data_IF_514775930779
#
_entry.id   IF_514775930779
#
_cell.length_a   1.000
_cell.length_b   1.000
_cell.length_c   1.000
_cell.angle_alpha   90.00
_cell.angle_beta   90.00
_cell.angle_gamma   90.00
#
_symmetry.space_group_name_H-M   'P 1'
#
loop_
_entity.id
_entity.type
_entity.pdbx_description
1 polymer ?
#
# COMPACT_ATOMS: atom_id res chain seq x y z
N UNK A 1 -2.88 -19.56 18.32
CA UNK A 1 -2.81 -19.52 16.49
C UNK A 1 -3.40 -18.26 15.88
N UNK A 2 -4.07 -17.02 16.65
CA UNK A 2 -4.30 -15.80 15.88
C UNK A 2 -3.35 -14.94 15.78
N UNK A 3 -1.95 -15.27 16.40
CA UNK A 3 -0.95 -14.13 16.23
C UNK A 3 0.19 -14.55 15.21
N UNK A 4 0.08 -16.11 14.48
CA UNK A 4 0.76 -15.64 13.38
C UNK A 4 0.16 -15.22 12.06
N UNK A 5 -1.17 -15.50 11.77
CA UNK A 5 -1.87 -15.00 10.52
C UNK A 5 -1.98 -13.39 10.57
N UNK A 6 -1.95 -12.58 11.68
CA UNK A 6 -1.47 -11.21 11.68
C UNK A 6 0.08 -10.99 11.41
N UNK A 7 0.50 -11.63 11.23
CA UNK A 7 2.44 -10.99 11.29
C UNK A 7 2.55 -11.47 9.77
N UNK A 8 1.88 -12.27 9.26
CA UNK A 8 1.92 -12.59 8.23
C UNK A 8 1.37 -11.31 6.94
N UNK A 9 0.04 -10.98 7.43
CA UNK A 9 -0.61 -10.23 6.89
C UNK A 9 0.51 -8.88 6.62
N UNK A 10 0.63 -8.47 8.14
CA UNK A 10 1.63 -7.68 8.04
C UNK A 10 2.55 -7.41 7.16
N UNK A 11 3.31 -8.56 6.97
CA UNK A 11 4.14 -8.93 6.17
C UNK A 11 3.93 -8.68 4.56
N UNK A 12 2.66 -9.12 4.05
CA UNK A 12 2.28 -9.13 3.01
C UNK A 12 1.90 -7.26 2.38
N UNK A 13 1.72 -6.72 3.43
CA UNK A 13 1.35 -5.39 3.44
C UNK A 13 2.45 -4.65 2.92
N UNK A 14 3.51 -4.73 3.91
CA UNK A 14 4.64 -3.92 3.74
C UNK A 14 5.37 -4.30 2.74
N UNK A 15 4.82 -5.72 1.68
CA UNK A 15 5.68 -5.65 0.80
C UNK A 15 5.02 -4.78 -0.61
N UNK A 16 3.51 -4.91 -0.35
CA UNK A 16 2.68 -4.11 -1.54
C UNK A 16 3.60 -2.65 -0.76
N UNK A 17 3.69 -2.06 -0.06
CA UNK A 17 3.76 -0.67 0.25
C UNK A 17 5.20 -0.72 -0.36
N UNK A 18 5.99 -1.39 -0.21
CA UNK A 18 7.70 -1.38 -0.85
C UNK A 18 7.42 -1.45 -2.50
N UNK A 19 6.69 -2.26 -3.28
CA UNK A 19 6.55 -2.13 -4.21
C UNK A 19 5.76 -0.75 -4.85
N UNK A 20 4.81 -0.82 -4.19
CA UNK A 20 4.39 0.46 -4.56
C UNK A 20 5.20 2.15 -4.56
N UNK A 21 6.02 2.14 -3.50
CA UNK A 21 6.87 3.31 -3.56
C UNK A 21 8.40 3.05 -5.02
N UNK A 22 8.43 1.82 -4.98
CA UNK A 22 8.96 0.88 -6.50
C UNK A 22 8.70 1.96 -7.42
N UNK A 23 7.46 1.28 -7.76
CA UNK A 23 6.58 2.10 -9.08
C UNK A 23 6.95 3.33 -8.95
N UNK A 24 6.81 4.65 -8.08
CA UNK A 24 6.72 5.63 -7.58
C UNK A 24 8.03 6.13 -8.16
N UNK A 25 9.16 5.90 -8.05
CA UNK A 25 10.52 5.95 -8.44
C UNK A 25 10.95 5.70 -9.54
N UNK A 26 9.99 4.53 -10.73
CA UNK A 26 9.88 4.74 -11.53
C UNK A 26 9.24 5.64 -12.62
N UNK A 27 8.32 5.99 -12.13
CA UNK A 27 7.85 7.36 -12.71
C UNK A 27 8.26 8.37 -13.02
N UNK A 28 9.13 8.55 -11.38
CA UNK A 28 10.05 9.54 -11.52
C UNK A 28 10.75 9.90 -12.49
N UNK A 29 11.85 8.59 -12.83
CA UNK A 29 12.77 8.19 -13.34
C UNK A 29 12.51 8.51 -14.98
N UNK A 30 11.05 8.47 -14.94
CA UNK A 30 10.42 8.74 -16.45
C UNK A 30 10.25 10.08 -16.78
N UNK A 31 10.73 11.17 -15.59
CA UNK A 31 10.32 13.11 -15.78
C UNK A 31 9.19 13.05 -14.99
N UNK A 32 8.04 12.48 -14.88
CA UNK A 32 6.99 12.67 -14.00
C UNK A 32 7.40 13.20 -12.58
N UNK A 33 6.72 14.40 -12.29
CA UNK A 33 6.26 14.58 -10.92
C UNK A 33 5.34 14.14 -10.08
N UNK A 34 5.74 13.00 -9.59
CA UNK A 34 4.66 12.04 -8.39
C UNK A 34 4.97 12.44 -7.26
N UNK A 35 3.38 12.55 -6.54
CA UNK A 35 3.67 12.78 -5.48
C UNK A 35 2.18 11.49 -4.91
N UNK A 36 3.15 10.55 -4.08
CA UNK A 36 2.51 9.42 -3.53
C UNK A 36 2.09 9.44 -2.30
N UNK A 37 0.70 9.09 -1.85
CA UNK A 37 0.05 8.94 -0.99
C UNK A 37 -0.72 8.16 0.22
N UNK A 38 -0.35 7.62 0.88
CA UNK A 38 -0.68 6.49 1.53
C UNK A 38 -1.64 6.23 2.70
N UNK A 39 -3.21 5.45 2.37
CA UNK A 39 -3.73 5.45 4.26
C UNK A 39 -4.42 4.14 4.28
N UNK A 40 -3.94 3.99 5.09
CA UNK A 40 -3.91 2.81 5.92
C UNK A 40 -5.62 2.62 6.92
N UNK A 41 -5.96 1.54 6.77
CA UNK A 41 -7.59 1.34 7.66
C UNK A 41 -7.54 0.52 8.56
N UNK A 42 -8.50 0.16 9.52
CA UNK A 42 -8.01 -0.95 9.89
C UNK A 42 -8.57 -2.26 9.95
N UNK A 43 -7.65 -2.43 10.76
CA UNK A 43 -8.41 -4.30 10.49
C UNK A 43 -9.75 -4.71 10.35
N UNK A 44 -10.09 -5.48 9.40
CA UNK A 44 -11.66 -6.01 9.49
C UNK A 44 -11.56 -7.23 9.13
N UNK A 45 -12.12 -8.11 10.25
CA UNK A 45 -12.61 -9.44 10.13
C UNK A 45 -14.40 -10.08 10.18
N UNK A 46 -14.22 -10.34 8.97
CA UNK A 46 -15.58 -10.83 8.13
C UNK A 46 -15.95 -12.12 9.39
N UNK A 47 -16.95 -12.87 9.69
CA UNK A 47 -18.12 -13.47 9.87
C UNK A 47 -17.40 -15.35 9.27
N UNK A 48 -16.52 -15.17 8.55
CA UNK A 48 -15.76 -16.39 8.50
C UNK A 48 -14.65 -16.81 8.91
N UNK A 49 -14.32 -15.70 9.49
CA UNK A 49 -13.02 -15.28 10.53
C UNK A 49 -11.36 -14.77 9.65
N UNK A 50 -12.21 -14.51 8.34
CA UNK A 50 -11.14 -13.73 7.19
C UNK A 50 -10.72 -12.51 7.50
N UNK A 51 -8.96 -12.13 7.47
CA UNK A 51 -9.12 -10.91 8.40
C UNK A 51 -8.57 -10.05 6.89
N UNK A 52 -8.91 -8.74 7.27
CA UNK A 52 -8.48 -7.67 5.39
C UNK A 52 -7.85 -6.45 6.15
N UNK A 53 -7.07 -5.93 5.62
CA UNK A 53 -6.55 -4.66 5.85
C UNK A 53 -6.97 -4.15 4.29
N UNK A 54 -7.28 -2.85 4.59
CA UNK A 54 -7.77 -1.61 3.37
C UNK A 54 -6.19 -0.67 3.36
N UNK A 55 -5.37 -0.53 2.33
CA UNK A 55 -4.94 0.28 1.99
C UNK A 55 -5.18 0.80 0.76
N UNK A 56 -5.05 2.29 0.57
CA UNK A 56 -5.26 3.06 -0.52
C UNK A 56 -3.87 3.94 -0.92
N UNK A 57 -3.49 3.33 -2.18
CA UNK A 57 -2.44 4.50 -2.59
C UNK A 57 -3.11 5.54 -3.60
N UNK A 58 -2.62 6.67 -3.44
CA UNK A 58 -3.17 7.66 -4.40
C UNK A 58 -2.05 8.28 -4.86
N UNK A 59 -1.81 8.42 -6.34
CA UNK A 59 -0.63 8.89 -6.95
C UNK A 59 -1.54 10.45 -7.72
N UNK A 60 -0.80 11.41 -7.19
CA UNK A 60 -0.64 12.93 -7.93
C UNK A 60 0.32 13.15 -8.51
N UNK A 61 0.00 13.53 -10.10
CA UNK A 61 1.00 13.79 -11.16
C UNK A 61 0.98 14.64 -11.42
N UNK A 62 2.01 15.41 -11.32
CA UNK A 62 2.25 17.30 -12.27
C UNK A 62 3.06 16.95 -13.15
N UNK A 63 2.94 18.03 -14.11
CA UNK A 63 3.64 18.78 -15.36
C UNK A 63 3.85 20.06 -14.70
N UNK A 64 4.85 21.11 -14.60
CA UNK A 64 5.40 22.71 -14.54
C UNK A 64 5.72 22.92 -15.97
N UNK A 65 4.53 23.79 -16.68
CA UNK A 65 4.83 24.86 -18.23
C UNK A 65 6.12 25.50 -17.86
#
# INVERSE_FOLDING_TARGET
>A
MATNDQSELDQDVAEVRRRVEALANDMRGLGMEVRLTAEEYGIDRDLDGTVTRTITFSFKISQQD
#
